data_IF_935164767518
#
_entry.id   IF_935164767518
#
_cell.length_a   1.000
_cell.length_b   1.000
_cell.length_c   1.000
_cell.angle_alpha   90.00
_cell.angle_beta   90.00
_cell.angle_gamma   90.00
#
_symmetry.space_group_name_H-M   'P 1'
#
loop_
_entity.id
_entity.type
_entity.pdbx_description
1 polymer ?
#
# COMPACT_ATOMS: atom_id res chain seq x y z
N UNK A 1 9.75 7.21 3.44
CA UNK A 1 10.02 6.15 2.20
C UNK A 1 8.27 5.36 1.87
N UNK A 2 9.09 4.95 0.92
CA UNK A 2 8.00 4.40 -0.11
C UNK A 2 7.96 2.66 0.44
N UNK A 3 6.84 2.10 0.64
CA UNK A 3 6.52 1.35 1.24
C UNK A 3 5.27 0.67 -0.07
N UNK A 4 6.04 -0.63 -1.31
CA UNK A 4 4.88 -0.93 -2.21
C UNK A 4 4.29 -2.77 -1.49
N UNK A 5 2.32 -2.28 -0.87
CA UNK A 5 2.37 -3.30 -0.56
C UNK A 5 1.30 -3.90 -1.80
N UNK A 6 1.15 -5.27 -1.91
CA UNK A 6 0.98 -6.07 -2.41
C UNK A 6 -0.24 -7.34 -1.43
N UNK A 7 -1.25 -7.56 -2.01
CA UNK A 7 -1.60 -8.43 -1.40
C UNK A 7 -2.43 -9.37 -2.49
N UNK A 8 -3.33 -10.69 -1.91
CA UNK A 8 -3.87 -11.64 -2.41
C UNK A 8 -4.75 -12.34 -1.35
N UNK A 9 -6.15 -11.69 -1.61
CA UNK A 9 -7.20 -12.05 -0.69
C UNK A 9 -8.19 -12.51 -1.72
N UNK A 10 -8.81 -13.60 -1.42
CA UNK A 10 -9.62 -14.52 -2.10
C UNK A 10 -11.80 -13.98 -1.11
N UNK A 11 -11.31 -13.55 0.21
CA UNK A 11 -12.76 -13.16 0.28
C UNK A 11 -13.07 -11.50 0.29
N UNK A 12 -13.87 -11.81 -0.86
CA UNK A 12 -14.62 -9.82 -1.22
C UNK A 12 -14.41 -9.05 -0.03
N UNK A 13 -15.34 -9.25 1.07
CA UNK A 13 -15.28 -8.28 2.19
C UNK A 13 -14.10 -7.66 3.08
N UNK A 14 -13.17 -8.66 3.03
CA UNK A 14 -12.01 -8.63 3.61
C UNK A 14 -10.63 -7.40 3.04
N UNK A 15 -11.04 -8.17 1.47
CA UNK A 15 -10.18 -7.22 0.26
C UNK A 15 -10.88 -6.35 0.28
N UNK A 16 -12.02 -5.39 0.65
CA UNK A 16 -12.57 -4.69 0.40
C UNK A 16 -12.34 -3.55 1.45
N UNK A 17 -12.48 -4.37 2.43
CA UNK A 17 -11.64 -3.84 3.89
C UNK A 17 -10.48 -3.22 4.26
N UNK A 18 -9.60 -4.14 3.32
CA UNK A 18 -8.49 -3.65 3.45
C UNK A 18 -7.41 -2.51 2.36
N UNK A 19 -8.70 -2.81 1.34
CA UNK A 19 -8.42 -1.42 0.20
C UNK A 19 -8.72 -0.12 0.55
N UNK A 20 -10.14 -0.45 1.75
CA UNK A 20 -10.19 1.13 2.10
C UNK A 20 -9.31 1.15 3.26
N UNK A 21 -8.39 0.39 3.73
CA UNK A 21 -8.10 0.67 4.85
C UNK A 21 -6.24 1.24 4.40
N UNK A 22 -5.68 0.60 3.14
CA UNK A 22 -4.70 1.48 2.43
C UNK A 22 -4.94 2.82 2.20
N UNK A 23 -6.07 2.84 1.11
CA UNK A 23 -6.18 4.31 0.77
C UNK A 23 -6.05 5.78 1.50
N UNK A 24 -6.17 5.20 3.08
CA UNK A 24 -5.84 6.48 4.04
C UNK A 24 -4.53 6.48 4.32
N UNK A 25 -3.49 5.66 3.69
CA UNK A 25 -2.24 5.14 4.13
C UNK A 25 -1.09 5.89 2.26
N UNK A 26 -2.03 5.84 1.58
CA UNK A 26 -1.45 5.83 -0.15
C UNK A 26 -2.07 5.60 -0.66
N UNK A 27 -1.68 5.52 -2.37
CA UNK A 27 -2.56 5.46 -3.89
C UNK A 27 -2.40 3.87 -3.99
N UNK A 28 -3.70 3.97 -4.27
CA UNK A 28 -3.85 2.41 -5.00
C UNK A 28 -3.35 2.59 -6.60
N UNK A 29 -2.19 1.51 -6.81
CA UNK A 29 -1.91 1.67 -8.19
C UNK A 29 -2.11 0.31 -9.22
N UNK A 30 -2.41 -0.68 -8.43
CA UNK A 30 -3.53 -1.81 -9.28
C UNK A 30 -4.23 -2.47 -8.42
N UNK A 31 -5.21 -3.29 -8.66
CA UNK A 31 -6.34 -4.04 -8.22
C UNK A 31 -6.12 -4.07 -6.84
N UNK A 32 -4.87 -4.95 -6.83
CA UNK A 32 -3.99 -5.36 -5.46
C UNK A 32 -2.87 -4.63 -5.03
N UNK A 33 -2.57 -3.80 -5.55
CA UNK A 33 -0.99 -3.29 -5.55
C UNK A 33 -1.53 -1.98 -4.95
N UNK A 34 -1.12 -1.41 -3.80
CA UNK A 34 -0.56 0.17 -3.13
C UNK A 34 0.97 0.71 -3.03
N UNK A 35 1.22 1.88 -3.05
CA UNK A 35 2.47 2.66 -2.89
C UNK A 35 1.97 3.61 -1.59
N UNK A 36 2.50 3.07 -0.55
CA UNK A 36 2.64 4.25 0.71
C UNK A 36 3.47 4.78 0.80
N UNK A 37 4.05 6.30 0.87
CA UNK A 37 4.87 7.02 1.45
C UNK A 37 4.81 6.91 2.71
N UNK A 38 5.50 6.48 3.85
CA UNK A 38 5.11 6.59 4.90
C UNK A 38 6.79 6.68 5.82
N UNK A 39 6.45 7.28 7.22
CA UNK A 39 7.18 7.42 7.98
C UNK A 39 7.21 6.41 9.11
N UNK A 40 8.22 5.98 9.93
CA UNK A 40 8.36 4.89 10.60
C UNK A 40 7.35 4.44 11.58
N UNK A 41 6.42 5.89 12.51
CA UNK A 41 5.56 6.01 13.17
C UNK A 41 4.31 5.64 12.02
N UNK A 42 3.91 5.94 11.28
CA UNK A 42 2.80 5.57 9.90
C UNK A 42 2.74 4.23 9.61
N UNK A 43 3.86 3.42 9.15
CA UNK A 43 4.34 2.11 9.07
C UNK A 43 4.21 1.14 10.11
N UNK A 44 4.32 1.69 11.35
CA UNK A 44 3.89 0.96 12.38
C UNK A 44 2.63 1.10 13.25
N UNK A 45 1.65 1.93 12.60
CA UNK A 45 0.47 2.19 13.01
C UNK A 45 -0.24 1.51 11.85
N UNK A 46 -0.08 1.24 10.63
CA UNK A 46 -0.31 0.56 9.47
C UNK A 46 -0.11 -0.74 9.49
N UNK A 47 0.90 -1.33 9.73
CA UNK A 47 1.22 -2.81 10.54
C UNK A 47 0.42 -2.96 11.61
N UNK A 48 -0.16 -2.49 12.93
CA UNK A 48 -1.05 -2.79 13.30
C UNK A 48 -2.60 -2.83 12.73
N UNK A 49 -2.75 -1.85 12.02
CA UNK A 49 -4.05 -2.44 11.72
C UNK A 49 -4.03 -3.13 10.78
N UNK A 50 -3.24 -3.41 9.83
CA UNK A 50 -2.77 -4.81 8.76
C UNK A 50 -3.40 -6.35 9.40
N UNK A 51 -2.64 -6.38 10.78
CA UNK A 51 -2.70 -7.09 10.98
C UNK A 51 -3.76 -7.70 11.88
N UNK A 52 -4.85 -6.68 12.00
CA UNK A 52 -6.17 -7.27 12.48
C UNK A 52 -6.84 -7.87 11.31
N UNK A 53 -6.67 -6.98 10.01
CA UNK A 53 -7.48 -7.70 9.09
C UNK A 53 -7.08 -8.97 8.49
N UNK A 54 -6.25 -8.94 8.37
CA UNK A 54 -5.88 -10.33 7.29
C UNK A 54 -5.74 -11.70 8.13
N UNK A 55 -6.21 -12.86 7.18
CA UNK A 55 -6.55 -13.74 8.04
C UNK A 55 -5.78 -15.04 7.31
N UNK A 56 -4.34 -15.21 7.90
CA UNK A 56 -3.66 -16.38 7.06
C UNK A 56 -3.87 -17.64 7.10
N UNK A 57 -4.84 -17.68 8.47
CA UNK A 57 -5.61 -19.19 8.40
C UNK A 57 -6.64 -19.73 6.95
N UNK A 58 -7.17 -18.45 6.37
CA UNK A 58 -8.17 -18.55 5.62
C UNK A 58 -7.03 -18.04 4.53
N UNK A 59 -5.97 -17.97 4.14
CA UNK A 59 -4.97 -18.20 2.70
C UNK A 59 -5.24 -16.43 2.21
N UNK A 60 -5.31 -15.77 3.33
CA UNK A 60 -5.00 -13.84 2.81
C UNK A 60 -3.23 -13.95 2.78
N UNK A 61 -2.86 -13.64 1.79
CA UNK A 61 -1.55 -13.49 1.84
C UNK A 61 -0.89 -11.92 1.20
N UNK A 62 0.10 -11.20 2.19
CA UNK A 62 0.09 -9.79 2.09
C UNK A 62 1.66 -10.03 2.28
N UNK A 63 2.19 -8.99 1.17
CA UNK A 63 3.91 -8.62 1.13
C UNK A 63 3.78 -6.95 0.90
N UNK A 64 4.74 -6.74 1.76
CA UNK A 64 5.04 -5.69 1.97
C UNK A 64 6.38 -5.37 2.06
N UNK A 65 7.16 -4.49 0.40
CA UNK A 65 8.18 -4.08 0.11
C UNK A 65 9.00 -2.83 0.85
N UNK A 66 9.92 -2.18 1.57
CA UNK A 66 10.35 -1.24 1.25
C UNK A 66 11.34 -0.95 0.70
N UNK A 67 10.71 0.10 -0.32
CA UNK A 67 11.92 0.84 -1.27
C UNK A 67 12.86 2.45 -0.94
N UNK A 68 14.00 1.98 -1.15
CA UNK A 68 14.51 3.05 -1.01
C UNK A 68 14.35 4.20 -1.93
N UNK A 69 14.61 5.52 -1.78
CA UNK A 69 14.88 6.57 -2.97
C UNK A 69 14.96 6.19 -4.21
N UNK A 70 16.22 5.53 -4.50
CA UNK A 70 16.82 5.31 -6.04
C UNK A 70 16.08 3.86 -6.27
N UNK A 71 15.10 2.80 -5.52
CA UNK A 71 14.58 1.76 -6.07
C UNK A 71 12.96 2.39 -6.52
N UNK A 72 12.57 3.57 -6.00
CA UNK A 72 11.52 3.81 -6.38
C UNK A 72 11.65 4.93 -7.44
N UNK A 73 12.46 5.69 -7.61
CA UNK A 73 12.39 6.19 -9.04
C UNK A 73 12.74 5.42 -10.12
N UNK A 74 13.21 3.96 -10.05
CA UNK A 74 13.52 3.15 -11.16
C UNK A 74 12.39 2.35 -11.14
N UNK A 75 11.16 2.89 -11.05
CA UNK A 75 9.39 2.12 -10.87
C UNK A 75 8.93 2.33 -11.98
N UNK A 76 9.13 1.37 -13.32
CA UNK A 76 8.66 1.63 -14.43
C UNK A 76 7.16 1.35 -14.94
N UNK A 77 6.47 1.80 -15.42
CA UNK A 77 4.53 1.78 -15.82
C UNK A 77 4.90 1.58 -16.95
N UNK A 78 4.24 0.44 -16.89
CA UNK A 78 3.70 -0.34 -18.28
C UNK A 78 1.95 -0.20 -18.77
N UNK A 79 1.39 0.70 -19.47
CA UNK A 79 0.06 0.80 -19.68
C UNK A 79 -0.56 1.78 -18.77
N UNK A 80 -1.66 2.17 -18.35
CA UNK A 80 -2.50 3.55 -17.89
C UNK A 80 -2.23 3.59 -16.04
N UNK A 81 -1.24 3.11 -15.95
CA UNK A 81 -1.37 3.15 -13.95
C UNK A 81 -1.24 4.51 -13.36
N UNK A 82 -1.29 5.14 -12.55
CA UNK A 82 -1.42 6.08 -12.21
C UNK A 82 0.28 6.44 -12.03
N UNK A 83 0.96 7.85 -11.91
CA UNK A 83 2.08 7.98 -11.65
C UNK A 83 2.48 7.34 -10.48
N UNK A 84 3.61 7.04 -9.78
CA UNK A 84 4.25 6.38 -8.26
C UNK A 84 3.89 7.54 -7.73
N UNK A 85 3.68 6.55 -6.22
CA UNK A 85 3.20 7.76 -5.17
C UNK A 85 4.13 8.76 -4.55
N UNK A 86 3.97 10.05 -4.77
CA UNK A 86 4.98 10.62 -3.82
C UNK A 86 4.02 11.65 -2.85
N UNK A 87 4.42 12.37 -1.54
CA UNK A 87 3.79 12.60 -0.72
C UNK A 87 3.94 13.82 -1.54
N UNK A 88 2.37 14.56 -1.51
CA UNK A 88 2.13 15.76 -2.09
C UNK A 88 2.55 16.49 -0.86
N UNK A 89 3.74 17.36 0.04
CA UNK A 89 3.56 18.56 0.71
C UNK A 89 2.65 19.59 0.54
N UNK A 90 1.41 19.64 -0.27
CA UNK A 90 0.89 21.10 -0.40
C UNK A 90 -0.45 20.90 0.30
N UNK A 91 0.14 22.05 1.60
CA UNK A 91 -1.53 23.31 1.93
C UNK A 91 -1.50 23.70 1.18
N UNK A 92 -2.77 23.92 0.40
CA UNK A 92 -3.17 24.99 -0.19
C UNK A 92 -4.32 25.62 0.66
N UNK A 93 -4.15 26.56 1.23
CA UNK A 93 -4.63 27.59 2.39
C UNK A 93 -5.86 28.29 1.65
#
# INVERSE_FOLDING_TARGET
MLYLISYDISNDRRRQKLAKLLEGFGQRVQWSVFECDLDQREYGLLAKKLKKVVREKEGDNLRIYRLCATCAQQTAIIGSGPAVEQRQDVYIV
#
